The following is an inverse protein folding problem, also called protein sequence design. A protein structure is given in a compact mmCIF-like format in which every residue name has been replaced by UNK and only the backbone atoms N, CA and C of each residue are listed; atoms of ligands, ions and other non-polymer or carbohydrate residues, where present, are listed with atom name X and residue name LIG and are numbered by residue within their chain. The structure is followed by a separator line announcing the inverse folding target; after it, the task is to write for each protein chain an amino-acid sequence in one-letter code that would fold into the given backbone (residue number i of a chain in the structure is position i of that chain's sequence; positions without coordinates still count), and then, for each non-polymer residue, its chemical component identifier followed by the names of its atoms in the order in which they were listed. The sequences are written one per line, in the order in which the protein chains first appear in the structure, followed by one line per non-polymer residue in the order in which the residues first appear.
data_IF_677246342017
#
_entry.id   IF_677246342017
#
_cell.length_a   1.000
_cell.length_b   1.000
_cell.length_c   1.000
_cell.angle_alpha   90.00
_cell.angle_beta   90.00
_cell.angle_gamma   90.00
#
_symmetry.space_group_name_H-M   'P 1'
#
loop_
_entity.id
_entity.type
_entity.pdbx_description
1 polymer ?
#
# COMPACT_ATOMS: atom_id res chain seq x y z
N UNK A 1 6.31 1.40 -14.25
CA UNK A 1 6.63 0.61 -15.09
C UNK A 1 5.64 -0.26 -16.08
N UNK A 2 5.30 -0.08 -17.31
CA UNK A 2 4.57 -0.22 -18.19
C UNK A 2 5.23 -1.56 -19.07
N UNK A 3 4.99 -2.86 -18.95
CA UNK A 3 5.20 -3.72 -19.72
C UNK A 3 3.97 -4.07 -20.91
N UNK A 4 4.60 -4.42 -21.94
CA UNK A 4 4.01 -4.36 -23.33
C UNK A 4 4.24 -4.08 -24.20
N UNK A 5 4.10 -3.93 -25.72
CA UNK A 5 4.43 -3.33 -26.67
C UNK A 5 4.43 -1.90 -26.79
N UNK A 6 4.96 -1.19 -26.27
CA UNK A 6 5.03 0.62 -25.83
C UNK A 6 4.64 1.22 -27.56
N UNK A 7 5.42 0.50 -28.63
CA UNK A 7 5.34 1.39 -29.57
C UNK A 7 3.49 1.10 -30.29
N UNK A 8 2.55 -0.26 -29.19
CA UNK A 8 1.28 -0.18 -29.66
C UNK A 8 0.75 1.04 -29.71
N UNK A 9 -0.74 1.69 -31.18
CA UNK A 9 -1.26 2.55 -30.77
C UNK A 9 -1.69 2.62 -29.63
N UNK A 10 -2.56 1.67 -28.81
CA UNK A 10 -3.26 1.57 -27.68
C UNK A 10 -2.73 1.82 -26.69
N UNK A 11 -1.33 1.25 -26.65
CA UNK A 11 -0.58 1.49 -25.32
C UNK A 11 -0.13 2.41 -25.20
N UNK A 12 0.15 3.39 -26.40
CA UNK A 12 0.42 4.89 -25.97
C UNK A 12 -0.63 5.77 -26.02
N UNK A 13 -1.65 5.53 -26.56
CA UNK A 13 -3.56 6.28 -26.09
C UNK A 13 -3.74 5.48 -24.50
N UNK A 14 -3.33 4.81 -23.97
CA UNK A 14 -3.03 4.46 -22.34
C UNK A 14 -2.73 5.23 -21.77
N UNK A 15 -0.75 5.13 -22.53
CA UNK A 15 -0.17 5.97 -21.55
C UNK A 15 -0.69 7.70 -21.30
N UNK A 16 -1.49 8.12 -22.99
CA UNK A 16 -1.52 9.74 -22.64
C UNK A 16 -3.01 9.45 -22.15
N UNK A 17 -3.80 8.83 -21.72
CA UNK A 17 -5.06 8.88 -20.54
C UNK A 17 -4.63 8.88 -19.53
N UNK A 18 -3.49 8.04 -18.67
CA UNK A 18 -2.73 8.30 -17.79
C UNK A 18 -2.40 9.36 -17.15
N UNK A 19 -1.29 9.84 -17.92
CA UNK A 19 -1.04 11.28 -17.88
C UNK A 19 -1.73 11.92 -17.97
N UNK A 20 -2.91 12.50 -18.84
CA UNK A 20 -4.25 13.58 -18.30
C UNK A 20 -4.55 13.29 -17.58
N UNK A 21 -5.36 11.88 -16.92
CA UNK A 21 -6.07 11.53 -15.34
C UNK A 21 -4.80 12.39 -14.54
N UNK A 22 -3.44 12.01 -14.39
CA UNK A 22 -2.34 12.28 -13.43
C UNK A 22 -2.48 13.63 -13.29
N UNK A 23 -2.17 14.59 -14.14
CA UNK A 23 -2.58 16.30 -14.79
C UNK A 23 -3.56 16.73 -13.49
N UNK A 24 -4.77 16.17 -13.53
CA UNK A 24 -5.73 16.87 -12.95
C UNK A 24 -5.93 16.22 -11.41
N UNK A 25 -4.90 15.38 -10.68
CA UNK A 25 -4.85 15.19 -9.93
C UNK A 25 -3.86 15.92 -9.02
N UNK A 26 -3.47 16.89 -8.20
CA UNK A 26 -2.48 18.00 -7.23
C UNK A 26 -1.80 17.04 -6.47
N UNK A 27 -1.94 15.56 -6.23
CA UNK A 27 -1.05 14.82 -5.51
C UNK A 27 -0.09 14.24 -6.70
N UNK A 28 -0.18 14.58 -7.89
CA UNK A 28 0.69 14.60 -8.64
C UNK A 28 1.52 15.58 -9.89
N UNK A 29 2.43 15.41 -9.44
CA UNK A 29 3.21 16.40 -10.75
C UNK A 29 2.98 15.77 -11.94
N UNK A 30 4.00 16.97 -13.48
CA UNK A 30 4.45 16.37 -14.46
C UNK A 30 4.94 15.10 -14.79
N UNK A 31 4.57 14.51 -15.69
CA UNK A 31 4.97 12.85 -15.56
C UNK A 31 6.52 13.48 -16.82
N UNK A 32 7.48 12.61 -16.24
CA UNK A 32 8.64 12.60 -16.98
C UNK A 32 8.55 11.83 -18.27
N UNK A 33 9.78 12.10 -19.28
CA UNK A 33 9.41 11.89 -21.15
C UNK A 33 9.48 10.04 -20.25
N UNK A 34 8.89 9.32 -21.40
CA UNK A 34 8.85 7.98 -21.54
C UNK A 34 10.07 7.66 -21.77
N UNK A 35 10.71 6.50 -20.90
CA UNK A 35 12.03 6.25 -21.33
C UNK A 35 12.22 4.25 -21.65
N UNK A 36 12.21 4.30 -22.48
CA UNK A 36 11.61 2.75 -23.59
C UNK A 36 12.81 2.17 -23.71
N UNK A 37 12.75 0.78 -23.39
CA UNK A 37 13.76 -0.17 -23.31
C UNK A 37 13.99 -0.89 -24.74
N UNK A 38 15.34 -0.89 -25.04
CA UNK A 38 15.74 -1.41 -26.47
C UNK A 38 15.22 -2.41 -27.43
N UNK A 39 14.39 -3.07 -26.85
CA UNK A 39 13.34 -4.05 -27.47
C UNK A 39 11.94 -3.34 -27.52
N UNK A 40 11.82 -2.07 -27.13
CA UNK A 40 10.29 -1.61 -27.20
C UNK A 40 9.43 -2.61 -26.03
N UNK A 41 9.55 -3.46 -25.36
CA UNK A 41 8.83 -4.14 -24.78
C UNK A 41 8.25 -3.32 -23.28
N UNK A 42 9.34 -2.47 -22.80
CA UNK A 42 9.61 -1.99 -21.34
C UNK A 42 9.54 -0.68 -21.25
N UNK A 43 8.55 0.19 -20.97
CA UNK A 43 8.28 1.55 -20.51
C UNK A 43 8.24 1.94 -19.46
N UNK A 44 8.94 3.19 -19.01
CA UNK A 44 9.10 3.90 -17.64
C UNK A 44 8.80 4.90 -17.63
N UNK A 45 7.97 5.14 -17.41
CA UNK A 45 6.83 6.57 -16.76
C UNK A 45 6.84 6.89 -15.24
N UNK A 46 8.05 8.44 -15.55
CA UNK A 46 8.50 8.70 -13.88
C UNK A 46 7.51 9.96 -13.44
N UNK A 47 6.56 9.34 -12.34
CA UNK A 47 5.61 10.29 -12.22
C UNK A 47 6.08 11.38 -10.32
N UNK A 48 6.51 12.15 -10.75
CA UNK A 48 6.62 12.83 -9.31
C UNK A 48 5.29 13.53 -8.25
N UNK A 49 5.41 12.86 -7.30
CA UNK A 49 4.07 12.56 -6.24
C UNK A 49 4.65 14.20 -5.05
N UNK A 50 3.41 14.30 -4.92
CA UNK A 50 3.39 15.59 -3.61
C UNK A 50 3.61 15.05 -2.42
N UNK A 51 4.59 16.01 -1.54
CA UNK A 51 4.93 15.31 -0.30
C UNK A 51 6.05 14.08 -0.19
N UNK A 52 5.92 14.01 1.05
CA UNK A 52 6.98 12.53 1.49
C UNK A 52 6.16 11.83 1.44
N UNK A 53 7.19 10.79 0.86
CA UNK A 53 6.86 8.98 0.91
C UNK A 53 6.61 8.56 1.59
N UNK A 54 6.50 8.69 3.10
CA UNK A 54 5.92 8.20 4.45
C UNK A 54 4.45 8.85 5.19
N UNK A 55 4.22 9.92 4.12
CA UNK A 55 3.19 10.49 4.93
C UNK A 55 1.46 10.00 4.26
N UNK A 56 0.92 10.08 4.77
CA UNK A 56 -0.76 9.46 4.89
C UNK A 56 -1.71 9.72 3.42
N UNK A 57 -1.13 11.18 3.21
CA UNK A 57 -1.49 11.65 1.76
C UNK A 57 -0.85 11.05 0.83
N UNK A 58 0.53 10.94 1.01
CA UNK A 58 0.92 10.42 -0.13
C UNK A 58 0.61 9.11 -0.96
N UNK A 59 0.34 8.17 0.49
CA UNK A 59 0.08 6.74 0.57
C UNK A 59 -1.58 6.35 0.06
N UNK A 60 -1.99 6.66 0.35
CA UNK A 60 -3.77 7.04 -0.14
C UNK A 60 -3.22 7.40 -1.88
N UNK A 61 -2.57 8.81 -2.07
CA UNK A 61 -2.92 8.62 -3.80
C UNK A 61 -1.92 7.44 -4.51
N UNK A 62 -0.87 7.48 -3.79
CA UNK A 62 -0.51 5.81 -4.42
C UNK A 62 -1.74 4.70 -4.41
N UNK A 63 -2.17 4.53 -3.84
CA UNK A 63 -3.19 3.53 -3.65
C UNK A 63 -4.22 3.97 -4.95
N UNK A 64 -4.82 5.31 -4.64
CA UNK A 64 -5.44 5.69 -5.87
C UNK A 64 -5.27 5.21 -7.58
N UNK A 65 -3.79 5.60 -7.37
CA UNK A 65 -3.00 5.36 -8.33
C UNK A 65 -3.25 3.90 -8.87
N UNK A 66 -2.63 2.60 -8.08
CA UNK A 66 -3.14 1.56 -8.70
C UNK A 66 -4.44 1.11 -8.71
N UNK A 67 -5.51 1.64 -7.78
CA UNK A 67 -7.05 0.73 -7.62
C UNK A 67 -7.91 1.66 -8.80
N UNK A 68 -7.30 2.73 -9.16
CA UNK A 68 -8.68 3.56 -9.95
C UNK A 68 -7.08 3.85 -10.98
N UNK A 69 -6.65 5.25 -11.25
CA UNK A 69 -6.28 5.67 -12.68
C UNK A 69 -5.99 4.53 -13.55
N UNK A 70 -4.85 3.67 -13.13
CA UNK A 70 -4.34 2.51 -13.54
C UNK A 70 -5.13 1.87 -14.56
N UNK A 71 -6.11 0.82 -13.65
CA UNK A 71 -6.93 0.00 -14.22
C UNK A 71 -7.94 0.80 -15.45
N UNK A 72 -8.22 1.96 -15.35
CA UNK A 72 -9.36 2.64 -15.90
C UNK A 72 -8.04 3.34 -17.08
N UNK A 73 -7.32 3.97 -16.98
CA UNK A 73 -6.53 3.57 -18.41
C UNK A 73 -5.76 2.91 -19.08
N UNK A 74 -5.51 1.72 -18.76
CA UNK A 74 -5.20 0.17 -19.36
C UNK A 74 -6.46 -0.62 -20.10
N UNK A 75 -7.76 -0.14 -19.49
CA UNK A 75 -8.88 -0.91 -19.31
C UNK A 75 -8.74 -1.60 -21.19
N UNK A 76 -8.62 -2.94 -21.02
CA UNK A 76 -8.53 -3.71 -22.77
C UNK A 76 -7.72 -3.60 -23.30
N UNK A 77 -6.55 -3.06 -22.59
CA UNK A 77 -5.16 -2.85 -23.39
C UNK A 77 -4.21 -3.97 -23.31
N UNK A 78 -3.41 -4.54 -24.29
CA UNK A 78 -2.83 -5.79 -23.78
C UNK A 78 -1.21 -5.22 -23.14
N UNK A 79 -1.44 -4.66 -22.43
CA UNK A 79 -0.30 -4.20 -21.21
C UNK A 79 -0.35 -4.20 -19.78
N UNK A 80 1.05 -4.67 -18.91
CA UNK A 80 1.13 -4.63 -17.96
C UNK A 80 1.40 -3.74 -17.20
N UNK A 81 1.14 -2.93 -15.77
CA UNK A 81 1.50 -1.81 -15.06
C UNK A 81 1.65 -1.84 -13.83
N UNK A 82 2.99 -1.92 -13.49
CA UNK A 82 4.07 -2.15 -11.98
C UNK A 82 4.26 -0.29 -11.27
N UNK A 83 3.26 -0.22 -10.59
CA UNK A 83 3.46 1.13 -9.71
C UNK A 83 4.29 0.62 -8.57
N UNK A 84 5.97 1.43 -8.88
CA UNK A 84 7.01 1.21 -8.13
C UNK A 84 7.51 2.48 -6.93
N UNK A 85 8.61 2.26 -6.87
CA UNK A 85 9.54 3.52 -5.98
C UNK A 85 9.29 3.64 -4.84
N UNK A 86 9.93 4.57 -3.75
CA UNK A 86 10.00 4.58 -2.66
C UNK A 86 8.76 4.50 -2.02
N UNK A 87 7.73 5.28 -2.32
CA UNK A 87 6.50 5.30 -1.45
C UNK A 87 5.69 4.04 -1.82
N UNK A 88 5.74 3.45 -2.57
CA UNK A 88 5.32 1.92 -3.16
C UNK A 88 5.29 1.01 -2.27
N UNK A 89 7.05 1.55 -2.14
CA UNK A 89 7.98 0.22 -1.25
C UNK A 89 7.32 -0.20 0.01
N UNK A 90 7.62 1.20 0.52
CA UNK A 90 7.02 1.74 2.04
C UNK A 90 5.54 1.37 2.25
N UNK A 91 4.61 1.05 1.30
CA UNK A 91 2.85 1.02 1.32
C UNK A 91 2.82 -0.61 1.56
N UNK A 92 3.74 -1.87 0.68
CA UNK A 92 3.93 -2.62 0.66
C UNK A 92 4.27 -3.30 1.46
N UNK A 93 5.59 -3.06 2.19
CA UNK A 93 5.89 -3.38 3.65
C UNK A 93 5.18 -2.90 4.52
N UNK A 94 4.27 -1.82 4.69
CA UNK A 94 3.27 -2.13 5.78
C UNK A 94 1.67 -2.70 5.85
N UNK A 95 1.46 -2.76 4.18
CA UNK A 95 0.13 -3.90 4.30
C UNK A 95 0.92 -5.28 5.07
N UNK A 96 1.83 -5.57 4.08
CA UNK A 96 2.25 -6.84 4.56
C UNK A 96 2.57 -7.05 5.91
N UNK A 97 2.92 -6.03 6.94
CA UNK A 97 3.36 -6.10 8.24
C UNK A 97 2.16 -6.02 8.96
N UNK A 98 1.02 -5.20 8.28
CA UNK A 98 -0.36 -5.09 8.88
C UNK A 98 -1.53 -6.44 8.80
N UNK A 99 -1.21 -7.07 7.41
CA UNK A 99 -1.72 -8.28 7.15
C UNK A 99 -1.15 -9.85 8.41
N UNK A 100 0.23 -9.43 8.02
CA UNK A 100 0.77 -10.80 9.13
C UNK A 100 0.24 -10.34 10.46
N UNK A 101 0.43 -9.29 11.65
CA UNK A 101 -0.32 -8.52 12.91
C UNK A 101 -1.87 -9.32 12.92
N UNK A 102 -2.78 -9.00 11.84
CA UNK A 102 -3.87 -10.12 12.14
C UNK A 102 -3.97 -11.73 12.29
N UNK A 103 -3.07 -11.84 11.91
CA UNK A 103 -3.12 -14.01 12.01
C UNK A 103 -2.06 -14.02 13.63
N UNK A 104 -1.33 -13.45 13.63
CA UNK A 104 -0.18 -13.33 14.76
C UNK A 104 -0.69 -13.05 16.08
N UNK A 105 -1.32 -11.76 15.96
CA UNK A 105 -1.96 -11.05 17.16
C UNK A 105 -3.01 -11.96 17.76
N UNK A 106 -4.19 -12.59 17.49
CA UNK A 106 -4.78 -13.40 18.08
C UNK A 106 -4.37 -14.60 18.77
N UNK A 107 -3.17 -15.36 17.86
CA UNK A 107 -2.41 -16.82 18.00
C UNK A 107 -1.64 -16.52 19.11
N UNK A 108 -1.07 -15.37 19.17
CA UNK A 108 0.11 -14.91 20.11
C UNK A 108 -0.77 -15.23 21.58
N UNK A 109 -1.99 -14.09 21.48
CA UNK A 109 -2.95 -13.90 22.65
C UNK A 109 -3.38 -15.12 23.07
N UNK A 110 -4.40 -16.19 21.93
CA UNK A 110 -4.49 -17.16 22.34
C UNK A 110 -3.59 -18.37 23.16
N UNK A 111 -2.73 -18.44 22.67
CA UNK A 111 -1.78 -19.57 22.94
C UNK A 111 -1.40 -18.92 24.88
N UNK A 112 -1.05 -17.35 24.69
CA UNK A 112 -0.77 -16.68 25.98
C UNK A 112 -2.07 -17.01 26.85
N UNK A 113 -2.94 -16.76 26.90
CA UNK A 113 -4.49 -17.54 27.32
C UNK A 113 -4.48 -18.78 28.29
N UNK A 114 -4.07 -19.60 26.75
CA UNK A 114 -4.06 -20.69 28.01
C UNK A 114 -3.19 -21.56 28.31
N UNK A 115 -2.05 -20.75 28.01
CA UNK A 115 -0.68 -21.06 29.01
C UNK A 115 -1.02 -20.59 30.56
N UNK A 116 -1.56 -19.15 30.50
CA UNK A 116 -1.76 -18.43 32.17
C UNK A 116 -3.32 -19.53 32.42
N UNK A 117 -3.96 -20.01 31.18
CA UNK A 117 -5.35 -21.01 32.34
C UNK A 117 -4.50 -22.21 32.88
N UNK A 118 -3.61 -22.98 31.84
CA UNK A 118 -2.47 -24.32 32.24
C UNK A 118 -1.85 -23.59 33.73
N UNK A 119 -1.13 -22.79 34.30
CA UNK A 119 -0.58 -22.60 34.90
C UNK A 119 -1.32 -22.26 36.50
N UNK A 120 -2.24 -20.95 36.23
CA UNK A 120 -2.93 -20.57 37.33
C UNK A 120 -4.18 -22.12 37.59
N UNK A 121 -4.56 -22.88 36.99
CA UNK A 121 -5.57 -23.95 37.08
C UNK A 121 -6.82 -22.63 37.20
N UNK A 122 -7.16 -21.51 37.10
CA UNK A 122 -7.87 -20.34 37.18
C UNK A 122 -8.58 -19.22 36.64
N UNK A 123 -9.05 -19.06 35.88
CA UNK A 123 -9.52 -18.09 34.80
C UNK A 123 -9.54 -16.62 35.07
N UNK A 124 -9.83 -16.71 36.65
CA UNK A 124 -9.42 -15.12 36.99
C UNK A 124 -8.91 -14.19 37.03
N UNK A 125 -7.36 -14.94 37.95
CA UNK A 125 -6.09 -14.22 37.94
C UNK A 125 -5.68 -13.61 36.61
N UNK A 126 -6.02 -14.42 35.57
CA UNK A 126 -5.48 -13.80 33.89
C UNK A 126 -6.15 -12.58 33.64
N UNK A 127 -7.59 -12.75 33.43
CA UNK A 127 -8.45 -11.90 33.25
C UNK A 127 -7.74 -10.48 33.69
N UNK A 128 -7.88 -10.86 35.22
CA UNK A 128 -7.75 -9.69 35.89
C UNK A 128 -6.47 -8.37 35.87
N UNK A 129 -5.30 -9.15 35.66
CA UNK A 129 -4.23 -9.03 34.71
C UNK A 129 -4.17 -8.18 33.20
N UNK A 130 -5.12 -8.71 32.69
CA UNK A 130 -5.10 -8.63 31.07
C UNK A 130 -6.12 -7.23 31.71
N UNK A 131 -7.05 -7.06 32.18
CA UNK A 131 -8.14 -6.00 32.50
C UNK A 131 -7.19 -4.66 32.72
N UNK A 132 -6.43 -4.83 34.04
CA UNK A 132 -5.24 -4.03 34.25
C UNK A 132 -4.37 -3.48 33.31
N UNK A 133 -3.93 -4.63 32.68
CA UNK A 133 -2.57 -3.87 31.10
C UNK A 133 -3.60 -3.40 31.07
N UNK A 134 -4.50 -3.30 30.17
CA UNK A 134 -5.57 -2.67 29.20
C UNK A 134 -5.96 -1.30 29.89
N UNK A 135 -6.38 -1.34 30.96
CA UNK A 135 -6.92 -0.07 31.49
C UNK A 135 -5.60 0.73 31.79
N UNK A 136 -3.90 0.17 32.28
CA UNK A 136 -3.00 1.15 32.27
C UNK A 136 -2.35 1.91 30.82
N UNK A 137 -2.91 1.33 29.75
CA UNK A 137 -2.74 1.07 28.61
C UNK A 137 -3.76 2.03 28.18
N UNK A 138 -4.80 2.42 28.46
CA UNK A 138 -5.94 3.17 27.88
C UNK A 138 -5.73 4.52 28.10
N UNK A 139 -6.15 5.44 27.75
CA UNK A 139 -5.45 6.30 27.22
C UNK A 139 -5.10 7.73 28.20
N UNK A 140 -3.95 7.92 28.70
CA UNK A 140 -3.62 9.33 29.12
C UNK A 140 -4.00 10.12 27.95
N UNK A 141 -4.99 10.55 28.55
CA UNK A 141 -5.98 11.84 28.10
C UNK A 141 -4.71 13.11 28.21
N UNK A 142 -4.31 13.39 27.31
CA UNK A 142 -3.26 14.64 27.24
C UNK A 142 -3.77 15.44 26.65
N UNK A 143 -4.79 16.60 27.90
CA UNK A 143 -5.36 17.98 27.39
C UNK A 143 -3.95 18.91 27.90
#
# INVERSE_FOLDING_TARGET
MIEGDIDSEAVQAAIGRLSAALETDAAFGDPKPLNISSDGELGLLAVPVSGDSSTQATIASIKRLRSEYVPVAFQGVPAEVYVTGEAALNIDFFDMSKNAAKVVIPFVLAVSFLLLMIIFRSIVIPIKAIILNLLSVGPRSTA
#
